data_IF_890952765014
#
_entry.id   IF_890952765014
#
_cell.length_a   1.000
_cell.length_b   1.000
_cell.length_c   1.000
_cell.angle_alpha   90.00
_cell.angle_beta   90.00
_cell.angle_gamma   90.00
#
_symmetry.space_group_name_H-M   'P 1'
#
loop_
_entity.id
_entity.type
_entity.pdbx_description
1 polymer ?
#
# COMPACT_ATOMS: atom_id res chain seq x y z
N UNK A 1 21.33 -1.04 24.23
CA UNK A 1 21.03 -1.10 22.22
C UNK A 1 21.34 0.07 22.08
N UNK A 2 22.12 0.30 20.99
CA UNK A 2 22.31 1.23 20.10
C UNK A 2 21.14 1.37 19.62
N UNK A 3 20.52 2.76 19.86
CA UNK A 3 19.36 2.72 18.73
C UNK A 3 19.63 2.85 17.25
N UNK A 4 19.36 2.39 15.92
CA UNK A 4 18.97 2.26 14.73
C UNK A 4 19.85 3.10 13.77
N UNK A 5 19.49 4.79 14.73
CA UNK A 5 20.51 6.11 14.04
C UNK A 5 21.26 6.14 14.88
N UNK A 6 22.19 6.13 15.79
CA UNK A 6 23.46 5.88 16.13
C UNK A 6 24.16 5.14 15.19
N UNK A 7 23.83 3.91 15.09
CA UNK A 7 24.59 3.10 14.43
C UNK A 7 25.11 3.64 12.72
N UNK A 8 23.86 4.01 11.74
CA UNK A 8 23.77 4.74 10.87
C UNK A 8 24.59 5.93 10.75
N UNK A 9 24.89 6.38 11.66
CA UNK A 9 25.40 8.03 11.77
C UNK A 9 27.17 7.63 11.90
N UNK A 10 27.72 6.33 12.89
CA UNK A 10 28.17 5.88 13.44
C UNK A 10 29.10 5.76 11.63
N UNK A 11 28.87 4.77 11.40
CA UNK A 11 29.47 4.06 9.73
C UNK A 11 29.16 5.27 8.68
N UNK A 12 28.35 6.25 9.04
CA UNK A 12 27.95 7.34 7.52
C UNK A 12 28.37 8.59 8.98
N UNK A 13 29.54 9.06 9.04
CA UNK A 13 29.32 9.90 9.62
C UNK A 13 29.24 11.72 9.10
N UNK A 14 29.87 11.38 7.63
CA UNK A 14 29.59 12.36 6.77
C UNK A 14 28.69 13.27 5.79
N UNK A 15 26.79 11.93 6.42
CA UNK A 15 26.03 11.68 5.75
C UNK A 15 24.70 12.16 6.73
N UNK A 16 24.09 13.30 6.50
CA UNK A 16 23.13 13.56 7.51
C UNK A 16 21.72 12.82 7.00
N UNK A 17 21.96 11.68 7.69
CA UNK A 17 20.58 10.59 7.75
C UNK A 17 19.50 11.12 8.04
N UNK A 18 18.58 10.96 7.24
CA UNK A 18 16.94 10.98 8.13
C UNK A 18 16.07 10.00 7.42
N UNK A 19 16.06 9.65 8.80
CA UNK A 19 15.18 8.38 8.99
C UNK A 19 13.60 8.46 8.50
N UNK A 20 13.19 7.56 7.58
CA UNK A 20 11.42 7.39 7.68
C UNK A 20 10.67 6.27 8.01
N UNK A 21 10.43 5.94 8.84
CA UNK A 21 9.62 4.64 9.34
C UNK A 21 8.30 4.35 8.53
N UNK A 22 8.16 3.40 7.84
CA UNK A 22 7.11 3.47 7.00
C UNK A 22 6.61 1.71 7.60
N UNK A 23 5.19 1.65 7.88
CA UNK A 23 4.71 0.25 8.25
C UNK A 23 3.61 0.18 7.06
N UNK A 24 2.80 -1.04 7.03
CA UNK A 24 1.99 -1.10 6.87
C UNK A 24 1.01 -1.61 7.01
N UNK A 25 -0.65 -1.25 6.39
CA UNK A 25 -1.65 -1.79 7.43
C UNK A 25 -2.60 -2.22 5.87
N UNK A 26 -2.67 -3.62 6.18
CA UNK A 26 -3.67 -4.79 5.36
C UNK A 26 -4.94 -4.18 5.36
N UNK A 27 -5.63 -4.63 3.89
CA UNK A 27 -6.89 -3.84 3.42
C UNK A 27 -8.16 -4.02 4.21
N UNK A 28 -8.17 -5.54 5.26
CA UNK A 28 -9.06 -5.57 5.96
C UNK A 28 -9.59 -4.64 7.05
N UNK A 29 -8.15 -3.97 7.61
CA UNK A 29 -8.53 -3.01 8.19
C UNK A 29 -8.55 -1.68 7.72
N UNK A 30 -8.95 -1.45 6.61
CA UNK A 30 -9.04 -0.24 5.93
C UNK A 30 -10.33 -0.23 4.98
N UNK A 31 -10.76 1.03 5.16
CA UNK A 31 -11.99 1.41 4.10
C UNK A 31 -11.67 1.88 2.97
N UNK A 32 -11.91 1.91 1.61
CA UNK A 32 -11.38 2.34 0.08
C UNK A 32 -12.29 2.53 -0.74
N UNK A 33 -11.93 3.27 -1.46
CA UNK A 33 -13.18 3.86 -2.18
C UNK A 33 -12.10 4.87 -3.47
N UNK A 34 -12.71 4.35 -4.66
CA UNK A 34 -12.69 4.47 -6.22
C UNK A 34 -13.83 5.67 -6.88
N UNK A 35 -13.61 6.57 -6.77
CA UNK A 35 -14.55 7.88 -7.62
C UNK A 35 -13.59 8.18 -8.75
N UNK A 36 -15.04 8.11 -10.00
CA UNK A 36 -14.46 8.47 -10.97
C UNK A 36 -15.38 9.66 -11.61
N UNK A 37 -14.79 10.88 -11.11
CA UNK A 37 -15.34 12.23 -11.85
C UNK A 37 -15.24 12.86 -12.80
N UNK A 38 -16.17 13.69 -13.57
CA UNK A 38 -16.40 14.20 -14.96
C UNK A 38 -15.48 15.15 -14.90
N UNK A 39 -14.70 15.89 -14.47
CA UNK A 39 -13.77 17.26 -13.82
C UNK A 39 -12.85 17.04 -12.86
N UNK A 40 -11.73 17.74 -12.70
CA UNK A 40 -10.94 17.71 -12.27
C UNK A 40 -11.42 18.93 -11.01
N UNK A 41 -10.98 18.35 -9.65
CA UNK A 41 -11.38 19.33 -8.34
C UNK A 41 -9.94 19.62 -8.02
N UNK A 42 -10.31 21.02 -6.90
CA UNK A 42 -8.91 21.52 -6.43
C UNK A 42 -8.58 20.46 -5.35
N UNK A 43 -7.78 21.37 -4.52
CA UNK A 43 -7.24 20.16 -3.01
C UNK A 43 -8.51 20.16 -2.02
N UNK A 44 -8.98 21.78 -2.14
CA UNK A 44 -10.34 21.68 -0.85
C UNK A 44 -11.37 21.05 -1.09
N UNK A 45 -11.76 20.99 -2.52
CA UNK A 45 -12.64 20.23 -3.77
C UNK A 45 -12.17 18.42 -2.93
N UNK A 46 -11.48 17.82 -3.30
CA UNK A 46 -10.86 16.87 -3.19
C UNK A 46 -11.24 16.35 -1.11
N UNK A 47 -10.83 17.50 -1.03
CA UNK A 47 -11.05 16.99 0.66
C UNK A 47 -12.64 16.73 1.28
N UNK A 48 -13.37 17.80 0.68
CA UNK A 48 -14.67 18.19 0.70
C UNK A 48 -15.26 16.86 0.51
N UNK A 49 -14.92 16.32 -0.94
CA UNK A 49 -15.75 15.23 -1.76
C UNK A 49 -15.30 13.74 -0.79
N UNK A 50 -14.12 13.53 -0.54
CA UNK A 50 -13.50 12.33 0.78
C UNK A 50 -14.62 12.59 1.79
N UNK A 51 -14.48 13.81 2.55
CA UNK A 51 -15.15 13.66 3.62
C UNK A 51 -17.04 13.91 3.43
N UNK A 52 -17.32 13.93 2.97
CA UNK A 52 -18.65 13.77 2.03
C UNK A 52 -19.30 12.09 1.93
N UNK A 53 -18.00 11.86 1.20
CA UNK A 53 -18.09 10.40 1.04
C UNK A 53 -17.72 9.35 2.29
N UNK A 54 -17.27 9.65 3.08
CA UNK A 54 -16.64 9.01 4.22
C UNK A 54 -17.96 9.11 5.48
N UNK A 55 -18.89 10.51 5.64
CA UNK A 55 -20.00 10.11 6.40
C UNK A 55 -21.35 9.95 5.71
N UNK A 56 -21.46 9.64 4.59
CA UNK A 56 -22.47 8.62 3.64
C UNK A 56 -22.27 7.37 3.89
N UNK A 57 -21.09 6.91 3.94
CA UNK A 57 -20.93 5.42 3.54
C UNK A 57 -20.39 4.90 4.85
N UNK A 58 -19.52 5.36 5.94
CA UNK A 58 -19.40 5.14 7.20
C UNK A 58 -19.90 5.17 8.24
N UNK A 59 -20.65 4.34 9.11
CA UNK A 59 -21.26 4.56 10.24
C UNK A 59 -20.51 5.08 11.67
N UNK A 60 -19.44 5.93 11.29
CA UNK A 60 -18.31 6.26 12.10
C UNK A 60 -18.37 7.95 11.84
N UNK A 61 -17.61 8.66 13.08
CA UNK A 61 -17.98 9.66 13.22
C UNK A 61 -16.60 10.15 12.33
N UNK A 62 -16.49 11.43 11.78
CA UNK A 62 -14.93 12.02 10.60
C UNK A 62 -14.10 12.25 11.93
N UNK A 63 -13.91 12.47 13.08
CA UNK A 63 -13.11 12.33 13.83
C UNK A 63 -12.54 11.46 14.79
N UNK A 64 -12.96 10.01 14.39
CA UNK A 64 -12.46 8.66 14.32
C UNK A 64 -11.70 8.04 13.74
N UNK A 65 -11.52 8.78 12.23
CA UNK A 65 -10.91 8.38 11.47
C UNK A 65 -10.21 9.17 10.88
N UNK A 66 -8.94 8.28 10.27
CA UNK A 66 -7.87 9.23 9.78
C UNK A 66 -7.97 8.50 8.06
N UNK A 67 -8.32 9.59 7.30
CA UNK A 67 -8.13 9.20 5.77
C UNK A 67 -7.18 9.90 4.78
N UNK A 68 -6.75 9.19 3.79
CA UNK A 68 -5.92 10.06 3.09
C UNK A 68 -6.71 10.16 1.72
N UNK A 69 -6.14 10.72 0.62
CA UNK A 69 -6.45 10.62 -0.86
C UNK A 69 -5.67 10.38 -2.05
N UNK A 70 -5.55 9.80 -2.83
CA UNK A 70 -4.94 10.31 -3.92
C UNK A 70 -5.77 10.76 -5.34
N UNK A 71 -5.33 11.61 -6.00
CA UNK A 71 -5.97 12.82 -7.16
C UNK A 71 -5.19 12.03 -8.53
N UNK A 72 -5.95 11.30 -9.64
CA UNK A 72 -5.09 11.17 -10.78
C UNK A 72 -5.76 12.25 -11.85
N UNK A 73 -5.51 13.00 -12.84
CA UNK A 73 -6.13 13.46 -13.92
C UNK A 73 -6.35 11.58 -15.00
N UNK A 74 -7.24 11.72 -15.46
CA UNK A 74 -7.54 10.75 -16.64
C UNK A 74 -7.80 11.45 -17.70
N UNK A 75 -7.59 10.69 -18.89
CA UNK A 75 -7.68 11.35 -20.31
C UNK A 75 -9.39 10.99 -20.55
N UNK A 76 -9.93 11.25 -19.42
CA UNK A 76 -11.36 11.85 -19.54
C UNK A 76 -12.10 11.97 -18.09
N UNK A 77 -12.14 13.16 -17.49
CA UNK A 77 -12.54 12.94 -16.03
C UNK A 77 -11.31 12.78 -15.25
N UNK A 78 -11.31 12.44 -13.92
CA UNK A 78 -11.03 12.60 -13.13
C UNK A 78 -10.97 11.44 -12.04
N UNK A 79 -9.86 11.17 -11.03
CA UNK A 79 -10.03 9.72 -10.49
C UNK A 79 -9.44 10.11 -9.03
N UNK A 80 -10.40 9.80 -7.87
CA UNK A 80 -10.19 9.80 -6.58
C UNK A 80 -10.03 8.87 -5.71
N UNK A 81 -9.29 8.16 -5.55
CA UNK A 81 -8.80 7.23 -4.81
C UNK A 81 -8.66 7.50 -3.22
N UNK A 82 -9.86 7.32 -2.32
CA UNK A 82 -9.90 7.62 -0.97
C UNK A 82 -9.78 6.35 -0.05
N UNK A 83 -8.88 6.29 1.21
CA UNK A 83 -8.41 5.28 2.06
C UNK A 83 -8.67 5.80 3.23
N UNK A 84 -9.42 5.59 4.21
CA UNK A 84 -9.33 5.78 5.59
C UNK A 84 -9.43 4.39 6.37
N UNK A 85 -9.27 4.56 7.37
CA UNK A 85 -8.67 3.88 8.64
C UNK A 85 -9.22 4.44 10.26
N UNK A 86 -10.20 3.43 10.93
CA UNK A 86 -10.19 4.26 12.42
C UNK A 86 -8.82 4.23 13.26
N UNK A 87 -8.73 5.69 13.89
CA UNK A 87 -7.62 6.34 14.11
C UNK A 87 -7.24 5.45 15.26
N UNK A 88 -8.04 4.68 16.19
CA UNK A 88 -7.39 3.70 17.03
C UNK A 88 -6.82 2.88 16.22
N UNK A 89 -7.20 2.05 15.09
CA UNK A 89 -6.47 0.91 14.68
C UNK A 89 -4.95 1.68 13.92
N UNK A 90 -4.85 3.07 13.71
CA UNK A 90 -3.78 3.64 13.48
C UNK A 90 -3.08 3.96 14.68
N UNK A 91 -3.31 4.20 15.82
CA UNK A 91 -2.71 4.32 16.91
C UNK A 91 -2.31 2.88 17.56
N UNK A 92 -3.18 1.92 17.53
CA UNK A 92 -2.48 0.59 17.83
C UNK A 92 -1.11 0.18 16.67
N UNK A 93 -1.26 -0.05 15.76
CA UNK A 93 -0.08 0.09 15.17
C UNK A 93 0.99 0.79 15.19
N UNK A 94 0.69 2.20 15.66
CA UNK A 94 2.09 3.06 16.16
C UNK A 94 2.69 2.69 17.52
N UNK A 95 2.01 1.86 18.30
CA UNK A 95 2.38 1.44 19.86
C UNK A 95 3.27 -0.26 19.41
N UNK A 96 3.33 -0.70 18.63
CA UNK A 96 3.96 -1.76 17.74
C UNK A 96 5.26 -1.21 17.97
N UNK A 97 5.38 -0.32 17.48
CA UNK A 97 6.59 0.40 16.92
C UNK A 97 7.73 0.95 18.10
N UNK A 98 7.30 0.93 19.09
CA UNK A 98 7.29 1.85 20.93
C UNK A 98 8.88 2.41 20.57
N UNK A 99 10.02 2.00 19.64
CA UNK A 99 11.53 3.08 19.44
C UNK A 99 11.54 3.39 18.71
N UNK A 100 10.75 3.48 17.42
CA UNK A 100 10.68 4.09 16.22
C UNK A 100 9.38 4.71 15.76
N UNK A 101 9.28 6.22 15.70
CA UNK A 101 7.84 6.76 15.52
C UNK A 101 7.48 6.49 14.18
N UNK A 102 6.57 5.72 13.69
CA UNK A 102 6.00 5.36 12.85
C UNK A 102 5.43 6.93 12.24
N UNK A 103 6.45 7.08 10.71
CA UNK A 103 5.35 8.42 10.30
C UNK A 103 4.73 8.45 9.21
N UNK A 104 4.65 6.95 8.40
CA UNK A 104 3.76 6.32 7.38
C UNK A 104 3.41 5.14 7.53
N UNK A 105 1.83 5.54 7.37
CA UNK A 105 1.01 4.01 7.44
C UNK A 105 0.21 3.69 5.91
N UNK A 106 1.69 2.99 4.97
CA UNK A 106 0.76 3.03 3.89
C UNK A 106 -0.16 1.15 3.61
N UNK A 107 -0.70 1.11 2.18
CA UNK A 107 -1.71 -0.10 2.06
C UNK A 107 -0.50 -1.11 2.10
N UNK A 108 -0.80 -2.37 2.85
CA UNK A 108 0.36 -3.35 2.47
C UNK A 108 0.34 -4.07 0.97
N UNK A 109 -0.85 -3.86 -0.08
CA UNK A 109 -0.87 -4.39 -1.56
C UNK A 109 -0.13 -2.67 -2.47
N UNK A 110 0.10 -1.96 -2.10
CA UNK A 110 1.23 -0.95 -2.41
C UNK A 110 2.60 -1.26 -2.20
N UNK A 111 2.83 -1.20 -0.45
CA UNK A 111 4.27 -2.43 -0.50
C UNK A 111 4.25 -3.70 -1.41
N UNK A 112 3.57 -4.67 -1.47
CA UNK A 112 3.82 -5.75 -2.41
C UNK A 112 4.32 -5.28 -3.40
N UNK A 113 3.14 -4.35 -4.36
CA UNK A 113 3.53 -3.89 -5.61
C UNK A 113 5.05 -3.37 -5.92
N UNK A 114 5.53 -2.38 -5.17
CA UNK A 114 6.40 -1.68 -4.79
C UNK A 114 7.71 -2.93 -5.05
N UNK A 115 7.89 -3.96 -4.43
CA UNK A 115 8.37 -4.69 -4.80
C UNK A 115 8.74 -6.13 -4.90
N UNK A 116 7.88 -6.30 -6.14
CA UNK A 116 7.55 -6.78 -7.22
C UNK A 116 8.43 -6.24 -8.39
N UNK A 117 7.92 -4.47 -8.48
CA UNK A 117 8.43 -3.91 -9.20
C UNK A 117 9.95 -3.75 -9.01
N UNK A 118 10.67 -3.82 -8.28
CA UNK A 118 11.44 -3.22 -7.92
C UNK A 118 12.71 -4.78 -8.20
N UNK A 119 12.07 -5.91 -7.78
CA UNK A 119 12.88 -7.31 -7.58
C UNK A 119 12.69 -7.84 -9.43
N UNK A 120 11.16 -7.22 -10.07
CA UNK A 120 11.27 -7.70 -11.32
C UNK A 120 11.74 -6.46 -12.56
N UNK A 121 12.97 -6.96 -13.11
CA UNK A 121 13.45 -5.76 -13.73
C UNK A 121 12.76 -5.08 -15.11
N UNK A 122 11.77 -6.41 -15.55
CA UNK A 122 10.83 -5.87 -16.48
C UNK A 122 9.61 -5.92 -16.42
N UNK A 123 8.65 -4.62 -16.70
CA UNK A 123 7.45 -4.74 -16.21
C UNK A 123 6.47 -5.20 -17.79
N UNK A 124 5.82 -6.56 -17.38
CA UNK A 124 5.16 -7.28 -18.44
C UNK A 124 3.75 -6.38 -18.22
N UNK A 125 3.13 -5.90 -19.40
CA UNK A 125 1.65 -5.47 -19.09
C UNK A 125 0.87 -6.55 -19.04
N UNK A 126 -0.76 -6.49 -18.56
CA UNK A 126 -1.49 -7.75 -18.19
C UNK A 126 -0.50 -8.78 -17.27
N UNK A 127 0.56 -8.46 -16.47
CA UNK A 127 0.69 -9.16 -14.96
C UNK A 127 0.25 -9.26 -13.73
N UNK A 128 -0.13 -10.77 -12.94
CA UNK A 128 -1.03 -10.80 -12.17
C UNK A 128 0.37 -11.09 -10.93
N UNK A 129 0.11 -10.40 -10.03
CA UNK A 129 1.11 -10.60 -8.14
C UNK A 129 0.60 -11.06 -7.69
N UNK A 130 1.35 -12.45 -7.40
CA UNK A 130 0.49 -13.43 -6.13
C UNK A 130 1.58 -13.50 -5.09
N UNK A 131 1.25 -12.82 -3.87
CA UNK A 131 1.90 -12.62 -2.83
C UNK A 131 1.29 -13.69 -1.50
N UNK A 132 1.64 -14.39 -1.14
CA UNK A 132 1.77 -15.40 0.17
C UNK A 132 2.20 -15.28 1.35
N UNK A 133 1.99 -14.61 2.65
CA UNK A 133 2.61 -15.40 3.70
C UNK A 133 1.66 -15.73 4.48
N UNK A 134 2.12 -16.24 5.66
CA UNK A 134 1.30 -16.87 7.07
C UNK A 134 -0.54 -16.49 7.05
N UNK A 135 -0.46 -14.95 6.96
CA UNK A 135 -1.35 -14.74 7.27
C UNK A 135 -2.51 -13.85 6.41
N UNK A 136 -1.45 -13.55 5.25
CA UNK A 136 -2.12 -12.83 3.94
C UNK A 136 -1.51 -13.74 2.67
N UNK A 137 -2.79 -13.45 2.02
CA UNK A 137 -2.75 -14.30 0.65
C UNK A 137 -3.26 -12.98 -0.49
N UNK A 138 -2.73 -12.48 -1.25
CA UNK A 138 -2.83 -11.40 -2.29
C UNK A 138 -2.77 -11.65 -3.55
N UNK A 139 -3.43 -11.28 -4.49
CA UNK A 139 -3.40 -11.13 -6.19
C UNK A 139 -3.72 -9.90 -6.49
N UNK A 140 -2.84 -9.52 -6.93
CA UNK A 140 -2.85 -7.73 -7.45
C UNK A 140 -2.43 -7.85 -9.20
N UNK A 141 -3.44 -7.19 -9.75
CA UNK A 141 -2.84 -6.86 -11.26
C UNK A 141 -3.02 -5.17 -11.37
N UNK A 142 -1.84 -4.67 -11.63
CA UNK A 142 -2.25 -3.20 -12.70
C UNK A 142 -2.90 -2.98 -13.88
N UNK A 143 -4.07 -2.32 -13.85
CA UNK A 143 -4.76 -2.67 -14.86
C UNK A 143 -5.17 -0.77 -15.48
N UNK A 144 -5.07 -0.79 -17.01
CA UNK A 144 -4.86 0.75 -17.04
C UNK A 144 -5.86 1.67 -16.67
N UNK A 145 -7.15 1.42 -16.16
CA UNK A 145 -8.17 2.01 -15.46
C UNK A 145 -8.50 2.18 -13.77
N UNK A 146 -8.03 0.78 -13.76
CA UNK A 146 -7.94 0.87 -11.85
C UNK A 146 -7.09 -0.39 -11.30
N UNK A 147 -6.56 -0.41 -10.70
CA UNK A 147 -5.91 -1.58 -9.97
C UNK A 147 -6.62 -2.37 -9.38
N UNK A 148 -6.55 -4.01 -9.89
CA UNK A 148 -7.78 -4.68 -9.36
C UNK A 148 -6.89 -5.37 -8.08
N UNK A 149 -7.78 -5.76 -6.95
CA UNK A 149 -7.13 -6.44 -6.03
C UNK A 149 -7.87 -7.37 -5.42
N UNK A 150 -7.31 -8.53 -5.14
CA UNK A 150 -8.13 -9.62 -3.96
C UNK A 150 -7.34 -10.35 -3.30
N UNK A 151 -7.90 -10.51 -2.05
CA UNK A 151 -7.41 -10.42 -0.70
C UNK A 151 -8.84 -11.83 -0.37
N UNK A 152 -7.74 -12.83 -0.40
CA UNK A 152 -8.14 -14.68 0.49
C UNK A 152 -7.57 -14.81 1.34
N UNK A 153 -8.23 -15.94 2.15
CA UNK A 153 -7.59 -16.69 2.59
C UNK A 153 -7.75 -18.46 2.26
N UNK A 154 -6.63 -18.47 2.51
CA UNK A 154 -6.04 -20.01 1.72
C UNK A 154 -4.35 -19.85 1.02
N UNK A 155 -4.89 -20.35 -0.54
CA UNK A 155 -3.35 -21.01 -1.29
C UNK A 155 -3.33 -20.08 -2.50
N UNK A 156 -2.27 -19.41 -3.01
CA UNK A 156 -1.92 -19.20 -4.41
C UNK A 156 -3.32 -19.65 -5.38
N UNK A 157 -3.20 -20.97 -5.58
CA UNK A 157 -3.98 -21.34 -6.94
C UNK A 157 -5.75 -21.03 -6.76
N UNK A 158 -5.98 -21.41 -5.19
CA UNK A 158 -7.55 -20.85 -5.02
C UNK A 158 -7.68 -19.38 -4.98
N UNK A 159 -6.81 -18.51 -4.88
CA UNK A 159 -6.79 -17.15 -4.81
C UNK A 159 -6.66 -16.37 -6.66
N UNK A 160 -5.74 -17.28 -7.13
CA UNK A 160 -5.74 -17.54 -8.82
C UNK A 160 -7.27 -17.72 -9.39
N UNK A 161 -7.65 -19.01 -9.14
CA UNK A 161 -9.04 -19.09 -9.51
C UNK A 161 -10.04 -18.06 -8.99
N UNK A 162 -9.86 -17.64 -8.08
CA UNK A 162 -10.84 -16.47 -7.63
C UNK A 162 -11.12 -15.27 -7.91
N UNK A 163 -9.67 -14.83 -8.31
CA UNK A 163 -9.12 -13.70 -9.03
C UNK A 163 -9.69 -14.33 -10.41
N UNK A 164 -9.36 -14.75 -11.53
CA UNK A 164 -9.63 -15.28 -12.48
C UNK A 164 -11.76 -15.20 -12.99
N UNK A 165 -12.24 -15.43 -11.98
CA UNK A 165 -13.59 -15.63 -12.02
C UNK A 165 -14.25 -14.04 -11.66
N UNK A 166 -13.45 -13.37 -10.53
CA UNK A 166 -13.96 -12.23 -9.95
C UNK A 166 -13.60 -10.80 -11.30
N UNK A 167 -12.37 -11.01 -12.07
CA UNK A 167 -11.97 -10.02 -13.04
C UNK A 167 -11.81 -10.80 -14.01
N UNK A 168 -12.28 -10.27 -15.07
CA UNK A 168 -12.44 -11.01 -16.58
C UNK A 168 -11.35 -10.02 -17.21
N UNK A 169 -10.14 -10.15 -16.62
CA UNK A 169 -9.00 -9.52 -17.32
C UNK A 169 -7.96 -10.71 -17.88
N UNK A 170 -6.89 -10.01 -19.42
CA UNK A 170 -6.26 -11.00 -19.78
C UNK A 170 -5.10 -11.03 -18.90
N UNK A 171 -4.97 -12.25 -18.41
CA UNK A 171 -3.09 -12.71 -17.84
C UNK A 171 -2.34 -13.06 -18.92
N UNK A 172 -1.12 -12.36 -18.63
CA UNK A 172 -0.02 -12.85 -19.73
C UNK A 172 0.83 -13.47 -18.94
N UNK A 173 1.26 -13.50 -17.60
CA UNK A 173 1.79 -14.03 -17.06
C UNK A 173 2.15 -14.16 -15.25
N UNK A 174 2.13 -14.60 -14.69
CA UNK A 174 1.94 -15.03 -13.11
C UNK A 174 3.34 -14.58 -12.71
N UNK A 175 3.47 -13.94 -11.64
CA UNK A 175 4.54 -13.85 -10.57
C UNK A 175 4.24 -14.11 -9.61
N UNK A 176 4.83 -15.17 -8.34
CA UNK A 176 4.77 -14.98 -7.02
C UNK A 176 5.67 -14.85 -6.06
N UNK A 177 5.76 -14.61 -5.03
CA UNK A 177 6.10 -14.59 -3.61
C UNK A 177 5.62 -15.08 -2.89
N UNK A 178 6.17 -16.07 -1.57
CA UNK A 178 5.79 -17.00 -1.07
C UNK A 178 6.88 -16.83 0.42
N UNK A 179 6.56 -17.05 1.38
CA UNK A 179 7.73 -17.09 2.50
C UNK A 179 7.85 -18.51 2.91
N UNK A 180 8.90 -18.78 3.18
CA UNK A 180 9.30 -19.68 3.34
C UNK A 180 8.21 -20.95 4.96
N UNK A 181 8.03 -19.96 5.26
CA UNK A 181 7.03 -20.95 6.43
C UNK A 181 5.21 -20.98 5.73
N UNK A 182 5.25 -21.02 4.70
CA UNK A 182 4.06 -21.69 4.33
C UNK A 182 3.85 -22.91 3.79
N UNK A 183 2.67 -23.55 4.20
CA UNK A 183 2.48 -24.92 3.50
C UNK A 183 2.92 -25.47 2.01
N UNK A 184 3.53 -26.11 2.11
CA UNK A 184 4.51 -26.77 0.29
C UNK A 184 3.22 -26.92 -0.41
N UNK A 185 3.07 -26.46 -1.43
CA UNK A 185 2.16 -26.73 -3.03
C UNK A 185 2.42 -26.29 -3.42
N UNK A 186 2.13 -26.96 -4.51
CA UNK A 186 2.41 -27.73 -6.10
C UNK A 186 1.91 -26.77 -7.18
N UNK A 187 2.63 -25.73 -7.49
CA UNK A 187 2.26 -24.36 -8.19
C UNK A 187 2.38 -24.78 -9.59
N UNK A 188 1.57 -24.03 -10.38
CA UNK A 188 1.96 -24.31 -12.31
C UNK A 188 3.49 -23.89 -12.36
N UNK A 189 3.99 -25.14 -13.14
CA UNK A 189 5.30 -24.33 -14.11
C UNK A 189 5.53 -23.14 -14.99
N UNK A 190 4.31 -22.71 -15.25
CA UNK A 190 4.37 -21.47 -15.87
C UNK A 190 4.27 -20.17 -15.40
N UNK A 191 4.21 -20.49 -13.61
CA UNK A 191 4.60 -19.61 -13.04
C UNK A 191 5.57 -18.84 -12.51
N UNK A 192 5.85 -18.00 -12.64
CA UNK A 192 7.46 -17.10 -12.23
C UNK A 192 7.76 -16.70 -10.88
N UNK A 193 8.35 -17.05 -10.16
CA UNK A 193 8.93 -17.06 -8.92
C UNK A 193 9.56 -16.03 -8.37
N UNK A 194 9.85 -15.46 -7.59
CA UNK A 194 10.18 -14.02 -7.34
C UNK A 194 11.17 -14.47 -5.76
N UNK A 195 12.22 -14.50 -5.65
CA UNK A 195 12.77 -14.49 -4.61
C UNK A 195 13.90 -13.13 -4.60
N UNK A 196 14.14 -12.72 -3.09
CA UNK A 196 14.76 -12.09 -2.27
C UNK A 196 14.98 -12.17 -1.13
N UNK A 197 16.69 -11.53 -0.59
CA UNK A 197 16.76 -11.86 0.57
C UNK A 197 16.96 -10.66 1.58
N UNK A 198 15.95 -9.46 0.98
CA UNK A 198 15.24 -8.95 2.16
C UNK A 198 13.30 -9.38 2.41
N UNK A 199 13.21 -9.15 4.23
CA UNK A 199 11.79 -9.42 3.76
C UNK A 199 10.83 -8.08 2.62
N UNK A 200 9.87 -8.93 1.90
CA UNK A 200 9.14 -8.65 0.93
C UNK A 200 8.33 -7.49 1.08
N UNK A 201 7.96 -7.29 2.07
CA UNK A 201 6.82 -6.45 2.33
C UNK A 201 7.76 -4.84 2.74
N UNK A 202 8.90 -5.28 3.82
CA UNK A 202 9.77 -4.17 4.42
C UNK A 202 10.55 -3.73 2.93
N UNK A 203 11.07 -4.47 2.18
CA UNK A 203 11.53 -4.18 0.71
C UNK A 203 10.58 -3.35 0.32
N UNK A 204 9.07 -3.32 0.08
CA UNK A 204 8.41 -2.52 -0.50
C UNK A 204 8.34 -1.03 0.13
N UNK A 205 8.11 -1.32 1.43
CA UNK A 205 7.97 -0.36 2.67
C UNK A 205 9.28 0.54 2.32
N UNK A 206 10.48 0.27 1.95
CA UNK A 206 11.77 0.95 1.79
C UNK A 206 11.61 2.08 0.39
N UNK A 207 10.78 1.23 -0.34
CA UNK A 207 10.77 2.27 -1.76
C UNK A 207 9.97 2.72 -1.85
N UNK A 208 9.11 3.43 -0.63
CA UNK A 208 8.02 4.63 -0.70
C UNK A 208 8.56 5.83 -1.15
N UNK A 209 8.08 6.67 -2.05
CA UNK A 209 8.09 7.76 -2.65
C UNK A 209 9.24 7.20 -3.64
N UNK A 210 9.68 6.04 -3.77
CA UNK A 210 10.72 6.05 -4.91
C UNK A 210 10.41 6.00 -6.30
N UNK A 211 9.30 5.25 -6.37
CA UNK A 211 9.10 4.61 -7.30
C UNK A 211 7.88 5.55 -8.18
N UNK A 212 7.18 7.30 -7.80
CA UNK A 212 6.63 7.66 -8.56
C UNK A 212 7.48 9.02 -8.82
N UNK A 213 7.97 9.61 -10.18
CA UNK A 213 8.15 10.81 -10.36
C UNK A 213 6.92 11.49 -10.04
N UNK A 214 7.98 12.55 -9.05
CA UNK A 214 6.80 13.52 -8.22
C UNK A 214 6.33 14.43 -10.18
N UNK A 215 4.87 14.70 -10.37
CA UNK A 215 4.27 14.79 -10.77
C UNK A 215 3.69 15.85 -9.72
N UNK A 216 3.83 17.03 -9.40
CA UNK A 216 3.42 17.86 -8.30
C UNK A 216 2.15 18.27 -8.67
N UNK A 217 1.10 17.51 -8.11
CA UNK A 217 -0.06 17.09 -7.90
C UNK A 217 -0.08 17.52 -6.22
N UNK A 218 -0.45 18.97 -5.89
CA UNK A 218 -0.38 19.21 -4.15
C UNK A 218 -1.23 18.01 -3.27
N UNK A 219 -0.43 16.87 -2.41
CA UNK A 219 -0.94 16.20 -1.77
C UNK A 219 -1.90 16.70 -0.88
N UNK A 220 -2.95 16.69 -0.67
CA UNK A 220 -3.74 17.38 0.03
C UNK A 220 -3.40 16.36 1.16
N UNK A 221 -2.52 16.80 2.00
CA UNK A 221 -2.14 16.08 3.05
C UNK A 221 -2.88 16.63 4.53
N UNK A 222 -4.06 15.95 4.75
CA UNK A 222 -4.41 15.68 5.75
C UNK A 222 -3.35 14.42 6.47
N UNK A 223 -2.03 15.15 6.14
CA UNK A 223 -0.72 14.15 6.97
C UNK A 223 -1.10 14.29 8.52
N UNK A 224 -0.60 13.50 8.84
CA UNK A 224 0.09 12.49 10.03
C UNK A 224 1.10 13.37 10.83
N UNK A 225 1.13 14.89 10.15
CA UNK A 225 2.18 15.80 10.70
C UNK A 225 1.46 16.99 11.66
N UNK A 226 0.33 16.55 12.05
CA UNK A 226 0.02 17.24 13.75
C UNK A 226 0.85 17.12 14.55
N UNK A 227 1.58 18.09 15.36
CA UNK A 227 3.04 17.65 15.79
C UNK A 227 2.74 17.11 17.16
N UNK A 228 3.60 16.11 17.50
CA UNK A 228 3.02 15.16 18.52
C UNK A 228 3.81 15.91 19.35
N UNK A 229 4.39 17.16 19.72
CA UNK A 229 5.28 17.90 20.79
C UNK A 229 4.55 18.34 22.16
N UNK A 230 2.82 18.44 22.14
CA UNK A 230 2.80 18.64 23.27
C UNK A 230 1.55 17.80 23.60
N UNK A 231 2.18 17.08 24.56
CA UNK A 231 1.78 16.90 25.91
C UNK A 231 2.15 16.28 27.12
N UNK A 232 2.76 17.09 28.20
CA UNK A 232 3.01 16.90 29.16
C UNK A 232 1.96 15.78 30.24
#
# INVERSE_FOLDING_TARGET
SWSLTARLTADFPQIRIQLRVVGCISPHLTWSKTLILPHSLSVQECERQCQFVLQKELPIALNELWFDYRAKPLKQGFRLDIHAVRRQTAMDFQCDYDKLPLQVLDLMPHAILRAFHFVLSERCENSLYLYQDVQHCFALMEAAHQPQMLQATGNLITLFEQFCRRFESKIERVYFYRTVDCEPIDLPADWNQVTTDAPFIALGNCLWQTTEPQQNISQGSACLTENWDERD
#
